data_IF_947947524722
#
_entry.id   IF_947947524722
#
_cell.length_a   1.000
_cell.length_b   1.000
_cell.length_c   1.000
_cell.angle_alpha   90.00
_cell.angle_beta   90.00
_cell.angle_gamma   90.00
#
_symmetry.space_group_name_H-M   'P 1'
#
loop_
_entity.id
_entity.type
_entity.pdbx_description
1 polymer ?
#
# COMPACT_ATOMS: atom_id res chain seq x y z
N UNK A 1 -7.65 19.40 -12.40
CA UNK A 1 -7.63 18.77 -11.39
C UNK A 1 -7.78 17.49 -11.06
N UNK A 2 -7.05 16.41 -11.45
CA UNK A 2 -7.09 14.96 -11.44
C UNK A 2 -6.27 14.58 -11.27
N UNK A 3 -5.39 14.45 -10.12
CA UNK A 3 -3.95 13.71 -9.62
C UNK A 3 -4.30 13.75 -7.84
N UNK A 4 -5.04 12.45 -7.86
CA UNK A 4 -5.06 12.06 -6.15
C UNK A 4 -5.73 10.53 -5.58
N UNK A 5 -5.11 9.98 -6.60
CA UNK A 5 -5.41 7.89 -6.08
C UNK A 5 -4.31 7.45 -6.33
N UNK A 6 -2.80 7.61 -6.12
CA UNK A 6 -1.99 7.13 -6.03
C UNK A 6 -1.25 6.75 -4.74
N UNK A 7 -1.81 7.34 -3.54
CA UNK A 7 -1.10 7.64 -2.53
C UNK A 7 -1.41 6.38 -1.71
N UNK A 8 -1.58 5.11 -1.18
CA UNK A 8 -1.99 4.29 -0.37
C UNK A 8 -0.77 2.72 -0.69
N UNK A 9 -0.48 2.94 -2.21
CA UNK A 9 0.59 1.34 -2.28
C UNK A 9 1.70 2.35 -2.19
N UNK A 10 1.93 3.64 -2.76
CA UNK A 10 2.88 4.36 -2.42
C UNK A 10 3.67 4.62 -1.04
N UNK A 11 2.97 4.96 0.15
CA UNK A 11 3.24 4.97 1.33
C UNK A 11 3.27 3.87 2.19
N UNK A 12 2.63 2.75 2.44
CA UNK A 12 3.12 1.27 2.90
C UNK A 12 4.90 0.59 2.50
N UNK A 13 4.83 1.53 1.05
CA UNK A 13 5.93 0.94 0.33
C UNK A 13 7.60 1.89 1.45
N UNK A 14 6.71 2.98 1.96
CA UNK A 14 8.25 4.05 2.35
C UNK A 14 8.17 3.68 3.90
N UNK A 15 6.77 3.36 4.63
CA UNK A 15 7.16 2.90 5.52
C UNK A 15 8.14 1.62 5.62
N UNK A 16 7.88 0.76 4.81
CA UNK A 16 9.06 -0.49 4.69
C UNK A 16 10.43 0.09 4.84
N UNK A 17 10.73 1.12 3.78
CA UNK A 17 12.07 1.50 2.80
C UNK A 17 12.76 1.92 4.36
N UNK A 18 12.02 2.81 5.44
CA UNK A 18 12.65 3.81 6.50
C UNK A 18 12.62 2.73 7.58
N UNK A 19 12.04 1.17 7.51
CA UNK A 19 12.43 0.35 8.47
C UNK A 19 13.34 -0.36 8.21
N UNK A 20 14.26 -0.70 7.00
CA UNK A 20 14.81 -1.35 6.47
C UNK A 20 15.90 -0.02 6.98
N UNK A 21 15.85 1.31 6.18
CA UNK A 21 17.43 2.05 6.73
C UNK A 21 17.25 2.42 8.33
N UNK A 22 16.32 1.96 8.70
CA UNK A 22 16.59 2.03 10.33
C UNK A 22 17.15 0.57 11.16
N UNK A 23 17.14 -0.60 10.18
CA UNK A 23 17.92 -1.97 10.28
C UNK A 23 19.00 -1.69 10.01
N UNK A 24 19.51 -1.06 8.59
CA UNK A 24 20.59 -1.27 8.17
C UNK A 24 21.28 0.03 8.87
N UNK A 25 21.42 1.10 9.03
CA UNK A 25 21.76 2.04 9.11
C UNK A 25 21.67 3.10 10.87
N UNK A 26 20.65 2.52 11.15
CA UNK A 26 20.70 3.26 12.73
C UNK A 26 19.25 3.91 13.18
N UNK A 27 18.88 4.34 13.65
CA UNK A 27 17.44 4.98 14.10
C UNK A 27 17.20 6.66 13.15
N UNK A 28 18.51 7.10 13.59
CA UNK A 28 18.81 8.55 13.42
C UNK A 28 19.20 8.87 11.82
N UNK A 29 19.69 8.03 11.15
CA UNK A 29 19.99 8.27 9.57
C UNK A 29 18.16 8.09 8.50
N UNK A 30 17.33 7.31 9.73
CA UNK A 30 15.68 6.75 9.13
C UNK A 30 15.16 8.01 9.57
N UNK A 31 15.15 8.60 10.32
CA UNK A 31 14.25 9.68 11.04
C UNK A 31 15.15 11.02 10.18
N UNK A 32 16.30 11.01 9.45
CA UNK A 32 16.55 12.13 8.66
C UNK A 32 16.20 11.80 7.31
N UNK A 33 16.04 10.60 6.93
CA UNK A 33 15.53 10.02 5.48
C UNK A 33 13.92 10.42 5.51
N UNK A 34 13.56 10.69 7.06
CA UNK A 34 11.93 10.84 6.82
C UNK A 34 11.83 12.24 6.31
N UNK A 35 12.50 12.49 7.44
CA UNK A 35 12.35 14.59 7.51
C UNK A 35 12.96 15.06 6.20
N UNK A 36 13.81 14.38 5.46
CA UNK A 36 14.24 14.84 4.18
C UNK A 36 13.82 14.60 3.01
N UNK A 37 12.29 13.30 3.34
CA UNK A 37 11.16 13.08 2.05
C UNK A 37 9.77 13.57 2.45
N UNK A 38 9.82 15.03 3.87
CA UNK A 38 8.75 15.79 4.70
C UNK A 38 7.37 14.45 4.01
N UNK A 39 8.36 13.46 4.89
CA UNK A 39 6.91 11.81 4.85
C UNK A 39 6.25 12.03 6.15
N UNK A 40 4.82 12.43 5.83
CA UNK A 40 3.70 12.09 6.86
C UNK A 40 2.76 11.79 6.41
N UNK A 41 2.65 10.47 6.26
CA UNK A 41 1.33 9.94 5.64
C UNK A 41 -0.10 10.27 6.46
N UNK A 42 -0.76 10.38 5.48
CA UNK A 42 -2.20 10.61 5.79
C UNK A 42 -3.01 10.45 4.91
N UNK A 43 -3.47 9.25 5.31
CA UNK A 43 -4.68 8.60 4.42
C UNK A 43 -5.64 9.04 4.28
N UNK A 44 -6.61 9.53 3.48
CA UNK A 44 -7.62 10.39 3.56
C UNK A 44 -9.29 9.47 3.91
N UNK A 45 -8.75 7.90 4.00
CA UNK A 45 -9.57 6.94 4.15
C UNK A 45 -8.98 6.14 5.15
N UNK A 46 -9.60 5.28 6.11
CA UNK A 46 -9.41 4.68 6.90
C UNK A 46 -9.59 2.88 6.49
N UNK A 47 -9.33 2.55 5.43
CA UNK A 47 -9.67 1.20 4.71
C UNK A 47 -8.31 0.47 4.40
N UNK A 48 -7.02 0.93 5.26
CA UNK A 48 -5.85 0.04 4.53
C UNK A 48 -5.65 -1.40 5.24
N UNK A 49 -6.26 -1.53 6.13
CA UNK A 49 -6.40 -2.93 6.53
C UNK A 49 -8.36 -3.37 6.77
N UNK A 50 -8.18 -4.69 6.27
CA UNK A 50 -9.32 -5.55 6.37
C UNK A 50 -10.26 -5.53 7.98
N UNK A 51 -9.41 -5.52 8.84
CA UNK A 51 -10.01 -5.20 10.20
C UNK A 51 -10.31 -4.09 10.58
N UNK A 52 -9.87 -2.77 10.07
CA UNK A 52 -9.95 -1.45 10.48
C UNK A 52 -11.34 -1.17 9.10
N UNK A 53 -11.57 -1.97 8.49
CA UNK A 53 -13.01 -1.35 7.66
C UNK A 53 -14.31 -1.97 7.65
N UNK A 54 -15.92 -1.54 7.36
CA UNK A 54 -16.88 -2.28 6.97
C UNK A 54 -16.66 -3.57 6.57
N UNK A 55 -16.89 -5.13 6.74
CA UNK A 55 -16.92 -6.36 6.58
C UNK A 55 -17.69 -6.63 4.84
N UNK A 56 -18.61 -5.52 4.69
CA UNK A 56 -18.90 -5.44 3.02
C UNK A 56 -17.71 -5.09 2.23
N UNK A 57 -16.95 -3.88 2.76
CA UNK A 57 -16.41 -3.23 1.71
C UNK A 57 -15.30 -4.42 1.61
N UNK A 58 -15.09 -5.04 2.62
CA UNK A 58 -13.97 -6.26 2.20
C UNK A 58 -14.58 -7.33 1.41
N UNK A 59 -15.48 -7.69 1.35
CA UNK A 59 -16.22 -8.73 0.75
C UNK A 59 -16.37 -8.21 -0.84
N UNK A 60 -16.99 -7.31 -1.06
CA UNK A 60 -16.38 -6.31 -2.24
C UNK A 60 -15.06 -6.51 -3.13
N UNK A 61 -14.13 -6.00 -2.22
CA UNK A 61 -12.86 -6.11 -2.61
C UNK A 61 -12.27 -7.70 -3.16
N UNK A 62 -13.10 -8.64 -2.57
CA UNK A 62 -12.64 -10.12 -2.68
C UNK A 62 -13.41 -10.08 -3.85
N UNK A 63 -14.28 -9.89 -4.05
CA UNK A 63 -15.14 -10.35 -5.32
C UNK A 63 -14.45 -10.19 -6.47
N UNK A 64 -14.22 -9.18 -6.24
CA UNK A 64 -13.30 -7.63 -7.92
C UNK A 64 -12.13 -8.70 -7.78
N UNK A 65 -11.29 -9.06 -6.69
CA UNK A 65 -9.91 -9.87 -6.66
C UNK A 65 -10.39 -11.05 -7.50
N UNK A 66 -11.38 -11.77 -7.30
CA UNK A 66 -11.55 -13.16 -7.81
C UNK A 66 -11.80 -13.15 -9.01
N UNK A 67 -12.39 -12.44 -9.52
CA UNK A 67 -12.38 -12.27 -11.11
C UNK A 67 -11.20 -11.79 -12.10
N UNK A 68 -10.30 -11.09 -11.58
CA UNK A 68 -9.19 -10.39 -12.06
C UNK A 68 -7.98 -11.77 -11.69
N UNK A 69 -7.50 -12.74 -10.68
CA UNK A 69 -6.94 -13.51 -10.47
C UNK A 69 -7.34 -15.12 -11.72
N UNK A 70 -8.90 -14.89 -11.54
CA UNK A 70 -9.13 -15.94 -12.94
C UNK A 70 -8.83 -15.33 -14.04
N UNK A 71 -9.01 -14.34 -14.67
CA UNK A 71 -8.53 -13.45 -15.89
C UNK A 71 -6.66 -13.34 -15.91
N UNK A 72 -6.06 -13.58 -15.31
CA UNK A 72 -4.21 -13.79 -14.95
C UNK A 72 -4.57 -15.00 -15.47
N UNK A 73 -5.12 -16.15 -15.06
CA UNK A 73 -4.96 -17.54 -14.93
C UNK A 73 -5.23 -18.27 -16.38
N UNK A 74 -6.35 -17.79 -17.12
CA UNK A 74 -6.67 -17.47 -18.32
C UNK A 74 -6.05 -17.22 -19.54
N UNK A 75 -4.96 -16.32 -19.70
CA UNK A 75 -3.41 -15.88 -20.43
C UNK A 75 -2.55 -16.86 -20.22
N UNK A 76 -2.54 -17.30 -19.40
CA UNK A 76 -0.75 -18.09 -18.72
C UNK A 76 -1.36 -20.06 -19.52
N UNK A 77 -2.84 -20.44 -19.34
CA UNK A 77 -3.37 -20.74 -20.20
C UNK A 77 -3.08 -21.73 -21.83
N UNK A 78 -2.63 -20.48 -22.25
CA UNK A 78 -2.85 -20.07 -23.82
C UNK A 78 -1.14 -20.22 -25.11
N UNK A 79 -0.22 -20.32 -24.21
CA UNK A 79 0.97 -20.03 -24.47
C UNK A 79 1.74 -21.59 -24.56
#
# INVERSE_FOLDING_TARGET
>A
MREGYAWRRIGENIDFALGVAATLRGRTEAEEIQLLLEYVPQPPFDCGRPELTDPQLVERVRQRLSVAVHSIQGHAAKA
#
